data_IF_197011116861
#
_entry.id   IF_197011116861
#
_cell.length_a   1.000
_cell.length_b   1.000
_cell.length_c   1.000
_cell.angle_alpha   90.00
_cell.angle_beta   90.00
_cell.angle_gamma   90.00
#
_symmetry.space_group_name_H-M   'P 1'
#
loop_
_entity.id
_entity.type
_entity.pdbx_description
1 polymer ?
#
# COMPACT_ATOMS: atom_id res chain seq x y z
N UNK A 1 2.72 4.10 -18.44
CA UNK A 1 2.12 3.76 -16.75
C UNK A 1 0.57 3.89 -16.37
N UNK A 2 -0.12 3.75 -17.62
CA UNK A 2 -1.75 3.75 -17.47
C UNK A 2 -2.46 3.03 -17.06
N UNK A 3 -1.60 1.45 -17.12
CA UNK A 3 -2.95 0.77 -16.76
C UNK A 3 -2.87 0.03 -15.37
N UNK A 4 -2.00 0.68 -14.67
CA UNK A 4 -1.62 0.44 -13.23
C UNK A 4 -2.38 1.38 -12.44
N UNK A 5 -3.99 0.97 -12.16
CA UNK A 5 -4.22 2.11 -11.45
C UNK A 5 -4.14 1.84 -9.71
N UNK A 6 -4.12 3.56 -9.56
CA UNK A 6 -2.82 3.60 -7.83
C UNK A 6 -4.34 3.54 -6.56
N UNK A 7 -5.62 3.26 -7.54
CA UNK A 7 -7.16 3.07 -6.50
C UNK A 7 -7.50 2.04 -6.84
N UNK A 8 -8.16 1.57 -6.40
CA UNK A 8 -9.72 0.05 -5.96
C UNK A 8 -8.86 -0.74 -6.94
N UNK A 9 -7.52 -1.45 -6.18
CA UNK A 9 -6.91 -2.48 -7.11
C UNK A 9 -7.71 -3.62 -6.54
N UNK A 10 -7.63 -4.40 -6.52
CA UNK A 10 -8.13 -5.73 -6.57
C UNK A 10 -8.23 -6.52 -5.23
N UNK A 11 -6.97 -6.47 -4.71
CA UNK A 11 -6.33 -7.04 -3.36
C UNK A 11 -7.26 -5.54 -2.37
N UNK A 12 -7.17 -4.09 -2.81
CA UNK A 12 -7.96 -3.10 -2.17
C UNK A 12 -9.46 -3.60 -2.13
N UNK A 13 -10.42 -4.02 -3.32
CA UNK A 13 -11.74 -4.46 -3.35
C UNK A 13 -11.31 -5.45 -2.46
N UNK A 14 -11.08 -6.57 -2.29
CA UNK A 14 -11.35 -7.70 -1.38
C UNK A 14 -11.19 -7.34 0.08
N UNK A 15 -10.11 -6.83 0.37
CA UNK A 15 -10.36 -6.25 1.65
C UNK A 15 -10.99 -5.26 2.24
N UNK A 16 -11.55 -4.51 1.68
CA UNK A 16 -12.84 -3.63 1.57
C UNK A 16 -13.69 -4.23 1.77
N UNK A 17 -14.26 -5.27 1.28
CA UNK A 17 -15.48 -6.22 0.99
C UNK A 17 -15.62 -7.32 2.11
N UNK A 18 -14.48 -8.13 2.42
CA UNK A 18 -14.17 -8.54 3.83
C UNK A 18 -14.14 -7.55 5.10
N UNK A 19 -13.68 -6.87 5.40
CA UNK A 19 -13.87 -5.77 6.18
C UNK A 19 -16.00 -5.71 6.60
N UNK A 20 -15.91 -4.99 5.29
CA UNK A 20 -17.58 -4.58 5.60
C UNK A 20 -18.46 -5.86 5.82
N UNK A 21 -18.60 -6.95 5.19
CA UNK A 21 -18.60 -8.14 5.35
C UNK A 21 -18.89 -8.82 6.98
N UNK A 22 -17.60 -8.43 7.42
CA UNK A 22 -17.20 -8.54 9.26
C UNK A 22 -18.14 -7.48 10.02
N UNK A 23 -18.92 -6.36 9.39
CA UNK A 23 -19.22 -5.05 10.16
C UNK A 23 -18.57 -3.96 10.15
N UNK A 24 -16.84 -3.81 9.83
CA UNK A 24 -16.32 -2.73 10.10
C UNK A 24 -16.68 -1.62 9.16
N UNK A 25 -17.06 -0.54 10.02
CA UNK A 25 -17.32 0.70 9.05
C UNK A 25 -15.86 1.03 9.16
N UNK A 26 -14.88 1.73 8.10
CA UNK A 26 -13.83 1.76 7.83
C UNK A 26 -13.76 3.90 6.78
N UNK A 27 -12.89 4.11 6.57
CA UNK A 27 -12.80 5.33 6.09
C UNK A 27 -11.75 5.08 4.76
N UNK A 28 -11.40 5.48 3.66
CA UNK A 28 -10.68 5.22 2.76
C UNK A 28 -10.27 6.98 2.57
N UNK A 29 -8.58 6.31 2.29
CA UNK A 29 -8.09 7.59 1.83
C UNK A 29 -7.81 8.83 2.73
N UNK A 30 -7.75 8.23 3.77
CA UNK A 30 -7.84 10.25 4.46
C UNK A 30 -6.61 10.59 4.77
N UNK A 31 -6.50 12.24 3.64
CA UNK A 31 -5.68 12.76 3.83
C UNK A 31 -5.12 13.34 5.12
N UNK A 32 -6.22 13.43 5.81
CA UNK A 32 -5.34 13.89 7.17
C UNK A 32 -4.44 13.27 8.17
N UNK A 33 -4.19 11.93 7.57
CA UNK A 33 -3.49 10.59 8.62
C UNK A 33 -2.21 11.00 7.56
N UNK A 34 -1.05 10.88 8.69
CA UNK A 34 0.35 10.84 7.79
C UNK A 34 0.52 9.79 7.01
N UNK A 35 0.87 9.56 5.71
CA UNK A 35 0.92 8.43 5.36
C UNK A 35 0.23 8.32 4.18
N UNK A 36 -1.02 8.49 4.22
CA UNK A 36 -2.55 8.36 3.23
C UNK A 36 -2.70 7.26 3.58
N UNK A 37 -3.27 6.47 4.44
CA UNK A 37 -3.44 5.16 4.32
C UNK A 37 -4.66 4.95 3.58
N UNK A 38 -4.37 3.80 3.04
CA UNK A 38 -5.62 2.82 2.14
C UNK A 38 -7.08 2.95 2.84
N UNK A 39 -7.00 2.41 3.97
CA UNK A 39 -8.44 2.31 5.10
C UNK A 39 -7.83 2.64 6.39
N UNK A 40 -9.11 3.58 7.15
CA UNK A 40 -9.22 3.84 8.31
C UNK A 40 -9.82 2.94 9.20
N UNK A 41 -9.82 2.76 10.34
CA UNK A 41 -10.45 2.34 10.70
C UNK A 41 -11.07 3.74 12.46
N UNK A 42 -11.50 4.36 12.57
CA UNK A 42 -11.23 5.56 13.65
C UNK A 42 -12.35 4.86 14.80
N UNK A 43 -13.14 3.82 14.45
CA UNK A 43 -13.51 3.36 15.64
C UNK A 43 -12.41 2.47 16.52
N UNK A 44 -11.60 1.54 15.82
CA UNK A 44 -10.57 0.94 16.40
C UNK A 44 -8.96 2.00 16.74
N UNK A 45 -9.01 3.14 15.85
CA UNK A 45 -7.90 4.04 16.40
C UNK A 45 -6.63 2.92 15.59
N UNK A 46 -7.40 2.63 14.04
CA UNK A 46 -5.92 1.51 13.79
C UNK A 46 -6.57 2.00 12.02
N UNK A 47 -4.94 2.03 11.41
CA UNK A 47 -4.67 2.39 9.95
C UNK A 47 -4.36 1.17 9.10
N UNK A 48 -4.96 0.64 8.09
CA UNK A 48 -4.37 -0.27 7.13
C UNK A 48 -3.43 0.01 6.00
N UNK A 49 -2.57 -0.11 5.54
CA UNK A 49 -1.98 -0.03 4.48
C UNK A 49 -1.91 -0.88 3.52
N UNK A 50 -2.30 -1.03 2.35
CA UNK A 50 -2.43 -2.04 1.20
C UNK A 50 -1.15 -1.92 0.57
N UNK A 51 -0.15 -2.47 0.61
CA UNK A 51 1.33 -2.12 -0.30
C UNK A 51 1.59 -3.41 -1.51
N UNK A 52 1.11 -2.99 -2.36
CA UNK A 52 1.58 -3.96 -3.43
C UNK A 52 3.06 -4.57 -3.16
N UNK A 53 3.24 -5.94 -3.58
CA UNK A 53 4.59 -6.73 -3.11
C UNK A 53 5.50 -6.00 -4.22
N UNK A 54 5.57 -5.98 -5.29
CA UNK A 54 6.26 -5.42 -6.63
C UNK A 54 6.45 -3.91 -5.77
N UNK A 55 5.55 -2.90 -5.69
CA UNK A 55 5.73 -1.91 -5.27
C UNK A 55 6.75 -1.44 -4.06
N UNK A 56 6.86 -2.27 -3.22
CA UNK A 56 7.99 -2.17 -1.78
C UNK A 56 8.70 -2.98 -1.28
N UNK A 57 9.14 -4.15 -2.86
CA UNK A 57 10.10 -4.93 -2.99
C UNK A 57 10.21 -5.84 -1.82
N UNK A 58 8.98 -6.34 -1.56
CA UNK A 58 8.72 -7.58 -0.52
C UNK A 58 9.75 -9.18 -0.78
N UNK A 59 10.52 -8.87 0.92
CA UNK A 59 12.10 -9.94 1.01
C UNK A 59 11.38 -11.45 0.45
N UNK A 60 12.10 -12.25 -0.15
CA UNK A 60 11.33 -13.45 -0.38
C UNK A 60 10.29 -13.80 -1.05
N UNK A 61 9.44 -12.69 -1.63
CA UNK A 61 8.44 -12.63 -2.46
C UNK A 61 8.52 -13.68 -3.93
N UNK A 62 7.45 -14.50 -4.06
CA UNK A 62 7.59 -14.32 -5.70
C UNK A 62 6.95 -14.01 -6.45
N UNK A 63 6.04 -12.94 -6.24
CA UNK A 63 5.35 -12.34 -6.67
C UNK A 63 6.55 -10.43 -7.54
N UNK A 64 7.33 -10.70 -6.30
CA UNK A 64 8.44 -9.67 -6.61
C UNK A 64 9.66 -9.93 -7.70
N UNK A 65 9.18 -9.42 -9.01
CA UNK A 65 10.31 -9.40 -10.15
C UNK A 65 10.80 -8.23 -10.32
N UNK A 66 12.06 -7.88 -10.73
CA UNK A 66 12.81 -6.95 -10.76
C UNK A 66 12.39 -7.28 -12.22
N UNK A 67 12.41 -5.52 -13.11
CA UNK A 67 11.88 -5.68 -14.56
C UNK A 67 13.20 -5.59 -14.68
N UNK A 68 13.54 -6.35 -16.50
CA UNK A 68 15.22 -6.36 -16.52
C UNK A 68 14.99 -5.06 -17.58
N UNK A 69 13.53 -4.41 -17.96
CA UNK A 69 14.47 -3.10 -18.44
C UNK A 69 14.00 -1.92 -17.57
N UNK A 70 15.14 -1.15 -17.96
CA UNK A 70 15.11 0.28 -16.98
C UNK A 70 15.03 -0.35 -15.32
N UNK A 71 15.88 -1.14 -14.75
CA UNK A 71 16.33 -2.23 -13.69
C UNK A 71 17.07 -0.64 -12.94
N UNK A 72 17.74 0.30 -13.08
CA UNK A 72 17.90 1.36 -12.36
C UNK A 72 17.64 2.10 -11.49
N UNK A 73 15.98 2.48 -12.73
CA UNK A 73 15.15 3.30 -12.64
C UNK A 73 14.35 2.54 -11.24
N UNK A 74 13.95 1.62 -11.71
CA UNK A 74 12.98 0.18 -10.71
C UNK A 74 13.24 0.48 -9.48
N UNK A 75 14.97 -0.14 -9.53
CA UNK A 75 15.50 -0.16 -8.32
C UNK A 75 15.62 1.44 -7.22
N UNK A 76 15.91 2.46 -7.72
CA UNK A 76 15.75 3.79 -6.91
C UNK A 76 14.42 3.77 -6.50
N UNK A 77 13.57 3.61 -7.64
CA UNK A 77 11.85 4.38 -7.11
C UNK A 77 11.59 3.15 -6.10
N UNK A 78 11.60 1.79 -6.42
CA UNK A 78 11.16 1.24 -4.94
C UNK A 78 11.84 1.51 -3.86
N UNK A 79 13.43 1.74 -3.55
CA UNK A 79 14.17 1.70 -2.85
C UNK A 79 13.57 3.30 -2.41
N UNK A 80 13.15 4.42 -3.14
CA UNK A 80 12.66 5.34 -2.51
C UNK A 80 11.19 5.37 -1.75
N UNK A 81 10.42 4.32 -2.59
CA UNK A 81 9.23 3.61 -1.65
C UNK A 81 9.46 3.28 -0.19
N UNK A 82 10.34 2.49 -0.53
CA UNK A 82 10.41 1.58 1.13
C UNK A 82 11.12 2.99 2.45
N UNK A 83 12.17 3.81 1.86
CA UNK A 83 12.36 4.81 2.73
C UNK A 83 11.19 5.39 3.05
N UNK A 84 10.04 6.29 2.49
CA UNK A 84 8.58 6.91 2.20
C UNK A 84 8.23 5.60 3.84
N UNK A 85 7.93 4.34 3.40
CA UNK A 85 7.15 3.43 4.28
C UNK A 85 7.92 3.62 5.32
N UNK A 86 8.89 3.42 5.96
CA UNK A 86 10.48 4.03 7.14
C UNK A 86 9.91 4.72 7.51
N UNK A 87 9.84 6.19 6.85
CA UNK A 87 9.47 7.34 7.77
C UNK A 87 7.80 7.32 8.46
N UNK A 88 7.08 6.56 7.58
CA UNK A 88 5.61 6.74 8.23
C UNK A 88 5.96 5.71 9.41
N UNK A 89 6.22 4.84 9.46
CA UNK A 89 6.37 3.69 10.38
C UNK A 89 7.07 4.17 11.77
N UNK A 90 8.17 5.17 11.83
CA UNK A 90 8.66 5.61 12.83
C UNK A 90 8.38 6.44 13.76
N UNK A 91 7.69 7.47 13.08
CA UNK A 91 7.21 8.63 13.67
C UNK A 91 5.18 9.15 13.67
N UNK A 92 4.65 7.39 14.88
CA UNK A 92 3.57 7.25 15.38
C UNK A 92 3.87 8.38 16.49
#
# INVERSE_FOLDING_TARGET
MSRVRSKDTKPELIVRKFLHAQGFRYRLHDKKLRGKPDLVLPKYKTVIFLHGCFFHGHEGCRFFIVPKTRTDWWLDKINGNKRRDVRIKTNF
#
